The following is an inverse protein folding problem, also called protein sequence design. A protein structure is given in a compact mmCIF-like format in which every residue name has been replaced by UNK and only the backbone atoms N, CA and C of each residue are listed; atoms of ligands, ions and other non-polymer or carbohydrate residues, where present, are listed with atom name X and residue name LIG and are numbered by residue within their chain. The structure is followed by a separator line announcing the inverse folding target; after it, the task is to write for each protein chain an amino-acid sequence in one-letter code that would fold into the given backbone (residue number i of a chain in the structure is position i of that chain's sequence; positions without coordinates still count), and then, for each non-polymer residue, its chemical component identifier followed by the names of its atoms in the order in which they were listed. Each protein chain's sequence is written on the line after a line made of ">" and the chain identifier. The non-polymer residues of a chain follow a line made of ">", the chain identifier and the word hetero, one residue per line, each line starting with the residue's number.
data_IF_817827868902
#
_entry.id   IF_817827868902
#
_cell.length_a   1.000
_cell.length_b   1.000
_cell.length_c   1.000
_cell.angle_alpha   90.00
_cell.angle_beta   90.00
_cell.angle_gamma   90.00
#
_symmetry.space_group_name_H-M   'P 1'
#
loop_
_entity.id
_entity.type
_entity.pdbx_description
1 polymer ?
#
# COMPACT_ATOMS: atom_id res chain seq x y z
N UNK A 1 24.00 23.41 -60.74
CA UNK A 1 23.86 22.77 -59.90
C UNK A 1 22.96 22.58 -58.92
N UNK A 2 21.97 22.62 -58.65
CA UNK A 2 21.10 21.73 -58.18
C UNK A 2 22.13 20.45 -57.05
N UNK A 3 21.96 20.73 -55.80
CA UNK A 3 21.56 19.41 -55.02
C UNK A 3 20.25 19.80 -54.44
N UNK A 4 19.20 19.58 -54.62
CA UNK A 4 18.41 19.13 -53.45
C UNK A 4 18.74 17.95 -52.87
N UNK A 5 18.59 17.97 -51.60
CA UNK A 5 18.44 16.63 -50.89
C UNK A 5 16.95 16.41 -49.78
N UNK A 6 16.51 15.43 -50.34
CA UNK A 6 15.10 15.34 -50.14
C UNK A 6 15.24 13.97 -48.82
N UNK A 7 13.80 14.25 -48.03
CA UNK A 7 14.32 13.27 -47.06
C UNK A 7 14.57 13.35 -45.84
N UNK A 8 14.11 14.07 -44.78
CA UNK A 8 13.58 14.41 -43.48
C UNK A 8 12.22 13.13 -43.43
N UNK A 9 12.10 11.81 -43.74
CA UNK A 9 10.62 11.76 -43.49
C UNK A 9 10.74 11.78 -41.83
N UNK A 10 9.84 12.18 -41.32
CA UNK A 10 9.02 12.69 -40.07
C UNK A 10 8.62 10.79 -39.40
N UNK A 11 9.20 10.79 -38.53
CA UNK A 11 8.40 9.53 -37.42
C UNK A 11 7.29 9.34 -37.35
N UNK A 12 6.36 8.42 -37.42
CA UNK A 12 5.06 8.78 -36.87
C UNK A 12 5.54 8.94 -34.82
N UNK A 13 4.83 9.79 -34.31
CA UNK A 13 4.42 9.72 -32.87
C UNK A 13 5.13 8.44 -32.36
N UNK A 14 6.33 9.13 -31.58
CA UNK A 14 6.83 8.56 -30.26
C UNK A 14 6.51 9.70 -29.33
N UNK A 15 5.54 9.41 -28.44
CA UNK A 15 4.84 10.20 -27.56
C UNK A 15 6.32 10.54 -26.66
N UNK A 16 6.31 12.18 -26.49
CA UNK A 16 7.24 12.30 -25.77
C UNK A 16 7.21 11.80 -24.35
N UNK A 17 8.62 11.72 -24.37
CA UNK A 17 8.75 10.98 -22.20
C UNK A 17 7.77 11.94 -21.32
N UNK A 18 7.50 13.22 -21.77
CA UNK A 18 6.70 14.32 -20.61
C UNK A 18 5.13 14.16 -20.37
N UNK A 19 4.66 12.73 -21.34
CA UNK A 19 3.23 12.82 -20.85
C UNK A 19 3.06 11.76 -19.97
N UNK A 20 3.57 11.26 -18.75
CA UNK A 20 3.17 10.46 -17.22
C UNK A 20 2.96 11.56 -16.89
N UNK A 21 1.44 12.65 -17.15
CA UNK A 21 0.87 13.34 -15.94
C UNK A 21 0.78 12.21 -14.84
N UNK A 22 1.23 11.82 -13.77
CA UNK A 22 1.07 11.57 -12.53
C UNK A 22 0.41 11.94 -12.14
N UNK A 23 -1.15 12.36 -11.60
CA UNK A 23 -1.88 12.92 -11.20
C UNK A 23 -0.75 13.21 -9.24
N UNK A 24 -0.71 14.40 -8.71
CA UNK A 24 0.08 15.14 -7.79
C UNK A 24 -0.49 14.87 -6.69
N UNK A 25 -1.66 13.83 -6.69
CA UNK A 25 -2.27 13.84 -5.27
C UNK A 25 -2.64 12.12 -5.34
N UNK A 26 -2.38 10.92 -5.99
CA UNK A 26 -2.62 9.67 -5.51
C UNK A 26 -1.53 9.50 -4.72
N UNK A 27 -1.83 8.60 -4.11
CA UNK A 27 -1.01 7.26 -3.08
C UNK A 27 -0.87 6.52 -4.37
N UNK A 28 0.41 6.24 -4.60
CA UNK A 28 0.44 4.88 -5.28
C UNK A 28 -0.15 3.50 -4.69
N UNK A 29 -0.34 2.68 -5.31
CA UNK A 29 -0.51 1.40 -4.72
C UNK A 29 0.58 0.77 -4.64
N UNK A 30 0.42 -0.32 -3.39
CA UNK A 30 1.76 -1.19 -3.12
C UNK A 30 2.01 -2.23 -4.46
N UNK A 31 3.17 -2.33 -4.88
CA UNK A 31 3.26 -2.70 -5.91
C UNK A 31 3.92 -4.52 -5.64
N UNK A 32 3.21 -5.22 -4.73
CA UNK A 32 3.27 -6.31 -4.31
C UNK A 32 1.77 -6.97 -4.31
N UNK A 33 0.96 -5.91 -3.99
CA UNK A 33 -0.55 -6.52 -3.61
C UNK A 33 -1.75 -6.01 -4.07
N UNK A 34 -1.06 -4.67 -4.63
CA UNK A 34 -2.02 -3.36 -5.48
C UNK A 34 -2.98 -2.54 -4.39
N UNK A 35 -3.12 -3.26 -3.31
CA UNK A 35 -3.63 -2.06 -1.87
C UNK A 35 -3.24 -1.34 -2.01
N UNK A 36 -4.18 -0.05 -1.61
CA UNK A 36 -3.79 1.70 -1.14
C UNK A 36 -2.70 1.21 0.10
N UNK A 37 -2.01 2.17 0.30
CA UNK A 37 -0.66 2.55 0.89
C UNK A 37 -1.45 3.64 2.12
N UNK A 38 -1.16 3.28 3.37
CA UNK A 38 -1.11 3.93 4.39
C UNK A 38 -0.54 4.72 4.75
N UNK A 39 -1.12 6.36 5.58
CA UNK A 39 -0.04 6.96 5.95
C UNK A 39 0.14 6.47 7.27
N UNK A 40 1.84 6.60 7.81
CA UNK A 40 1.88 6.13 9.38
C UNK A 40 3.35 7.50 9.89
N UNK A 41 3.27 7.48 10.80
CA UNK A 41 4.35 8.25 11.35
C UNK A 41 5.56 6.99 11.86
N UNK A 42 6.58 7.66 11.95
CA UNK A 42 7.99 7.34 12.58
C UNK A 42 8.54 7.89 13.50
N UNK A 43 9.16 7.19 14.65
CA UNK A 43 9.80 7.92 16.16
C UNK A 43 10.31 9.47 15.15
N UNK A 44 10.34 10.72 15.81
CA UNK A 44 10.73 11.80 15.34
C UNK A 44 12.68 11.21 15.59
N UNK A 45 13.31 10.29 16.23
CA UNK A 45 14.76 10.37 16.57
C UNK A 45 15.15 9.24 15.24
N UNK A 46 14.52 9.13 14.26
CA UNK A 46 14.68 8.20 13.08
C UNK A 46 15.57 8.83 11.80
N UNK A 47 15.53 9.74 11.58
CA UNK A 47 16.11 10.71 11.05
C UNK A 47 15.76 11.02 9.20
N UNK A 48 14.26 10.21 9.42
CA UNK A 48 13.66 10.27 8.12
C UNK A 48 12.87 12.04 8.06
N UNK A 49 13.17 13.06 6.81
CA UNK A 49 12.97 14.19 6.81
C UNK A 49 11.56 14.41 6.28
N UNK A 50 10.44 13.48 6.56
CA UNK A 50 9.23 13.59 5.82
C UNK A 50 8.03 13.24 6.90
N UNK A 51 7.27 14.41 7.21
CA UNK A 51 6.05 14.63 8.43
C UNK A 51 5.13 12.66 8.34
N UNK A 52 5.12 12.26 7.18
CA UNK A 52 4.67 10.50 7.47
C UNK A 52 5.51 9.42 6.20
N UNK A 53 5.20 8.54 6.78
CA UNK A 53 5.48 7.46 5.49
C UNK A 53 4.53 7.05 5.05
N UNK A 54 4.31 6.23 3.85
CA UNK A 54 3.39 5.07 3.39
C UNK A 54 3.85 3.55 3.33
N UNK A 55 3.06 3.49 3.90
CA UNK A 55 3.66 1.72 4.14
C UNK A 55 2.29 0.72 3.91
N UNK A 56 2.32 -0.56 3.52
CA UNK A 56 1.57 -1.74 3.14
C UNK A 56 1.15 -1.99 4.52
N UNK A 57 -0.32 -2.29 4.80
CA UNK A 57 -0.54 -2.70 5.98
C UNK A 57 -1.83 -3.93 5.52
N UNK A 58 -1.74 -4.06 4.41
CA UNK A 58 -2.39 -5.42 4.15
C UNK A 58 -1.97 -6.75 4.50
N UNK A 59 -2.75 -7.33 5.69
CA UNK A 59 -1.80 -8.81 6.50
C UNK A 59 -1.55 -9.80 5.08
N UNK A 60 -2.49 -9.66 4.11
CA UNK A 60 -1.99 -10.90 2.85
C UNK A 60 -1.21 -10.66 2.01
N UNK A 61 -1.02 -9.57 1.75
CA UNK A 61 0.56 -9.03 1.05
C UNK A 61 1.48 -10.05 0.55
N UNK A 62 1.93 -10.76 -0.32
CA UNK A 62 2.45 -11.51 -0.49
C UNK A 62 4.23 -10.86 -0.20
N UNK A 63 4.47 -9.93 -0.63
CA UNK A 63 5.89 -9.71 0.24
C UNK A 63 5.90 -9.81 1.87
N UNK A 64 4.42 -9.40 2.67
CA UNK A 64 4.63 -9.48 4.40
C UNK A 64 4.79 -10.48 4.55
N UNK A 65 3.38 -11.67 3.61
CA UNK A 65 3.42 -13.27 4.27
C UNK A 65 4.63 -13.95 4.04
N UNK A 66 5.83 -13.72 2.99
CA UNK A 66 6.89 -14.30 2.62
C UNK A 66 7.66 -13.87 3.36
N UNK A 67 7.90 -12.61 4.27
CA UNK A 67 9.01 -12.56 5.02
C UNK A 67 9.18 -12.77 6.23
N UNK A 68 7.99 -13.41 6.51
CA UNK A 68 8.17 -14.33 7.97
C UNK A 68 9.01 -15.33 7.97
N UNK A 69 8.56 -16.20 7.07
CA UNK A 69 9.29 -17.52 6.37
C UNK A 69 10.73 -16.79 6.00
N UNK A 70 11.41 -15.48 5.61
CA UNK A 70 12.39 -15.70 5.21
C UNK A 70 12.94 -15.43 6.08
N UNK A 71 12.80 -14.21 7.27
CA UNK A 71 13.25 -14.08 8.20
C UNK A 71 13.67 -15.01 9.06
N UNK A 72 12.90 -16.02 9.27
CA UNK A 72 12.85 -16.78 10.31
C UNK A 72 14.02 -17.91 9.68
N UNK A 73 13.73 -18.22 8.69
CA UNK A 73 14.89 -19.16 7.94
C UNK A 73 15.93 -18.77 7.79
N UNK A 74 16.26 -17.25 7.87
CA UNK A 74 17.80 -16.26 7.31
C UNK A 74 18.33 -16.04 8.91
N UNK A 75 17.35 -15.87 10.03
CA UNK A 75 17.85 -15.08 11.11
C UNK A 75 17.34 -15.66 12.18
N UNK A 76 16.52 -16.77 12.31
CA UNK A 76 16.34 -17.38 13.16
C UNK A 76 15.43 -16.76 14.31
N UNK A 77 14.73 -15.42 13.93
CA UNK A 77 13.66 -14.53 14.47
C UNK A 77 12.34 -14.82 13.99
N UNK A 78 11.48 -14.90 14.56
CA UNK A 78 9.89 -14.58 14.48
C UNK A 78 9.55 -13.03 14.07
N UNK A 79 10.21 -12.36 12.81
CA UNK A 79 9.81 -11.32 12.14
C UNK A 79 9.16 -10.77 10.60
N UNK A 80 8.92 -9.96 10.21
CA UNK A 80 8.72 -9.80 8.68
C UNK A 80 8.76 -8.08 8.19
N UNK A 81 8.73 -7.70 7.10
CA UNK A 81 8.84 -6.49 6.62
C UNK A 81 7.43 -6.19 5.65
N UNK A 82 7.54 -4.96 5.90
CA UNK A 82 6.21 -4.19 5.55
C UNK A 82 7.11 -3.43 3.97
N UNK A 83 6.07 -3.34 3.08
CA UNK A 83 6.15 -2.24 1.94
C UNK A 83 6.13 -0.57 2.58
N UNK A 84 7.63 -0.17 2.40
CA UNK A 84 7.29 1.32 2.55
C UNK A 84 7.84 2.68 1.16
N UNK A 85 7.31 3.27 1.58
CA UNK A 85 7.46 4.41 0.63
C UNK A 85 7.67 5.81 0.92
N UNK A 86 8.73 6.61 0.78
CA UNK A 86 9.29 7.81 1.47
C UNK A 86 8.55 8.66 0.04
N UNK A 87 7.10 9.63 0.94
CA UNK A 87 6.68 10.51 0.05
C UNK A 87 7.52 11.87 -0.66
N UNK A 88 8.77 11.86 0.14
CA UNK A 88 9.51 12.88 -0.14
C UNK A 88 10.38 12.84 -1.20
N UNK A 89 10.86 11.51 -0.78
CA UNK A 89 12.15 11.12 -1.79
C UNK A 89 11.63 10.34 -3.09
N UNK A 90 10.36 9.47 -2.81
CA UNK A 90 10.00 8.49 -4.11
C UNK A 90 10.64 7.16 -3.50
N UNK A 91 11.31 7.23 -2.14
CA UNK A 91 12.56 6.24 -2.27
C UNK A 91 11.38 4.75 -1.20
N UNK A 92 11.44 3.38 -1.98
CA UNK A 92 11.23 2.38 -1.38
C UNK A 92 12.01 1.45 -0.78
N UNK A 93 11.55 0.95 0.59
CA UNK A 93 12.26 -0.15 1.29
C UNK A 93 11.31 -0.62 2.07
N UNK A 94 11.94 -1.61 2.64
CA UNK A 94 11.63 -2.57 3.80
C UNK A 94 11.59 -2.05 5.11
N UNK A 95 10.02 -2.50 5.69
CA UNK A 95 10.32 -1.73 7.34
C UNK A 95 10.24 -3.20 8.10
N UNK A 96 11.07 -3.63 8.89
CA UNK A 96 10.76 -4.33 9.78
C UNK A 96 9.58 -4.94 10.92
N UNK A 97 8.95 -5.62 11.48
CA UNK A 97 7.88 -5.78 11.85
C UNK A 97 7.54 -6.74 12.57
N UNK A 98 7.51 -6.93 14.27
CA UNK A 98 7.62 -7.76 15.38
C UNK A 98 6.20 -8.84 15.11
N UNK A 99 5.51 -8.20 14.39
CA UNK A 99 3.90 -8.45 14.67
C UNK A 99 3.42 -7.88 13.61
N UNK A 100 1.92 -8.77 13.18
CA UNK A 100 1.26 -8.01 12.62
C UNK A 100 0.58 -7.02 12.86
N UNK A 101 0.26 -6.60 14.30
CA UNK A 101 0.11 -5.07 14.48
C UNK A 101 1.04 -4.21 14.78
N UNK A 102 2.32 -4.31 14.21
CA UNK A 102 2.87 -3.51 14.54
C UNK A 102 2.95 -2.30 13.25
N UNK A 103 3.47 -1.11 14.03
CA UNK A 103 3.28 0.04 13.31
C UNK A 103 1.43 0.22 13.33
N UNK A 104 0.74 -0.47 13.52
CA UNK A 104 -0.74 0.30 13.29
C UNK A 104 -1.29 1.42 13.75
N UNK A 105 -0.88 1.26 15.22
CA UNK A 105 -0.87 2.41 16.37
C UNK A 105 -0.31 3.84 15.65
N UNK A 106 -0.11 3.42 14.82
CA UNK A 106 0.84 5.27 14.71
C UNK A 106 0.39 5.57 12.89
N UNK A 107 -0.41 4.17 12.57
CA UNK A 107 -1.41 5.40 11.42
C UNK A 107 -2.30 6.23 11.49
N UNK A 108 -2.09 7.17 10.66
CA UNK A 108 -2.51 8.66 10.63
C UNK A 108 -4.29 8.12 9.97
N UNK A 109 -5.02 8.81 10.90
CA UNK A 109 -6.61 8.62 10.30
C UNK A 109 -7.09 9.19 9.11
N UNK A 110 -6.48 9.98 8.72
CA UNK A 110 -6.79 11.42 7.31
C UNK A 110 -7.01 10.78 6.50
N UNK A 111 -6.80 8.88 6.29
CA UNK A 111 -6.22 8.71 5.09
C UNK A 111 -7.00 7.26 4.90
N UNK A 112 -7.82 6.60 6.48
CA UNK A 112 -8.39 5.34 6.42
C UNK A 112 -9.81 5.51 5.65
N UNK A 113 -10.02 6.05 4.38
CA UNK A 113 -11.55 6.03 3.56
C UNK A 113 -11.22 4.69 2.99
N UNK A 114 -12.48 4.35 4.04
CA UNK A 114 -13.14 3.17 3.11
C UNK A 114 -12.80 1.70 3.28
N UNK A 115 -12.19 1.01 3.95
CA UNK A 115 -12.94 -0.41 4.13
C UNK A 115 -14.31 -0.13 4.29
N UNK A 116 -15.07 -0.98 4.25
CA UNK A 116 -16.47 -1.18 4.28
C UNK A 116 -15.95 -2.38 5.77
N UNK A 117 -16.72 -1.22 6.96
CA UNK A 117 -16.56 -1.79 8.41
C UNK A 117 -18.16 -2.54 8.20
N UNK A 118 -17.73 -3.50 7.99
CA UNK A 118 -18.87 -4.84 7.86
C UNK A 118 -19.31 -5.29 9.39
N UNK A 119 -20.16 -3.85 10.39
CA UNK A 119 -20.57 -3.95 11.43
C UNK A 119 -21.85 -3.53 11.21
N UNK A 120 -22.92 -4.50 10.25
CA UNK A 120 -24.22 -4.83 10.83
C UNK A 120 -23.93 -6.20 11.40
N UNK A 121 -23.83 -5.66 12.86
CA UNK A 121 -24.53 -7.08 13.84
C UNK A 121 -26.11 -6.75 13.96
N UNK A 122 -27.29 -7.35 13.46
CA UNK A 122 -28.94 -7.13 13.96
C UNK A 122 -28.68 -7.69 14.96
N UNK A 123 -29.19 -7.31 16.14
CA UNK A 123 -29.43 -7.78 17.50
C UNK A 123 -31.01 -7.74 17.18
N UNK A 124 -31.57 -8.65 16.74
CA UNK A 124 -33.03 -9.70 17.49
C UNK A 124 -34.37 -9.55 16.53
N UNK A 125 -34.29 -10.10 15.89
CA UNK A 125 -36.19 -10.55 16.19
C UNK A 125 -35.95 -11.82 16.08
N UNK A 126 -36.96 -12.15 17.73
CA UNK A 126 -37.84 -13.33 18.35
C UNK A 126 -38.94 -12.70 18.80
N UNK A 127 -39.92 -13.15 17.99
CA UNK A 127 -41.38 -14.04 18.74
C UNK A 127 -41.64 -14.24 17.29
N UNK A 128 -42.63 -15.80 18.23
CA UNK A 128 -43.98 -16.29 17.47
C UNK A 128 -43.40 -17.93 17.61
N UNK A 129 -43.45 -18.88 18.55
CA UNK A 129 -45.19 -19.37 19.21
C UNK A 129 -45.53 -20.65 18.41
N UNK A 130 -46.09 -21.82 19.20
CA UNK A 130 -46.46 -22.69 18.74
C UNK A 130 -45.47 -24.17 19.07
N UNK A 131 -46.11 -25.19 20.19
CA UNK A 131 -47.37 -25.36 20.31
C UNK A 131 -47.33 -27.19 19.85
N UNK A 132 -46.76 -27.89 20.59
CA UNK A 132 -47.33 -29.30 20.49
C UNK A 132 -46.66 -29.66 22.08
N UNK A 133 -47.23 -30.45 22.88
CA UNK A 133 -48.28 -31.52 22.34
C UNK A 133 -48.26 -32.97 22.72
N UNK A 134 -48.34 -33.29 24.32
CA UNK A 134 -48.14 -34.52 24.86
C UNK A 134 -48.52 -34.34 26.45
#
# INVERSE_FOLDING_TARGET
>A
MSSSDPGRRQAPGVPSYLEVTVAQNAVPPCPHCGQPLARFSLPDEGGWDGTFQLACFNDDCPYFVRGWAWIEEHYGVRSSYRYRLDPASGQASPIPVWSRNALRDRILEDDVLAGPSGEDVIPGDAPGQGGEGI
#
